data_IF_447886243301
#
_entry.id   IF_447886243301
#
_cell.length_a   1.000
_cell.length_b   1.000
_cell.length_c   1.000
_cell.angle_alpha   90.00
_cell.angle_beta   90.00
_cell.angle_gamma   90.00
#
_symmetry.space_group_name_H-M   'P 1'
#
loop_
_entity.id
_entity.type
_entity.pdbx_description
1 polymer ?
#
# COMPACT_ATOMS: atom_id res chain seq x y z
N UNK A 1 -16.12 12.52 2.82
CA UNK A 1 -15.85 10.81 2.58
C UNK A 1 -16.07 10.17 1.36
N UNK A 2 -14.85 9.80 0.80
CA UNK A 2 -15.03 9.17 -0.46
C UNK A 2 -15.83 7.95 0.58
N UNK A 3 -16.73 7.58 -0.08
CA UNK A 3 -17.72 5.83 -0.16
C UNK A 3 -16.88 4.98 -0.67
N UNK A 4 -16.90 3.92 0.07
CA UNK A 4 -15.84 2.55 -0.51
C UNK A 4 -16.84 2.06 -1.74
N UNK A 5 -16.89 1.92 -2.94
CA UNK A 5 -17.52 1.14 -4.04
C UNK A 5 -18.55 0.09 -3.57
N UNK A 6 -19.65 -0.29 -3.33
CA UNK A 6 -20.32 -0.94 -3.11
C UNK A 6 -21.48 -1.60 -3.82
N UNK A 7 -21.92 -2.77 -4.33
CA UNK A 7 -22.43 -3.58 -5.00
C UNK A 7 -23.81 -4.07 -4.44
N UNK A 8 -24.69 -3.70 -5.12
CA UNK A 8 -26.00 -3.84 -4.53
C UNK A 8 -26.74 -4.63 -5.41
N UNK A 9 -27.92 -4.99 -5.09
CA UNK A 9 -29.12 -5.94 -5.53
C UNK A 9 -30.20 -6.51 -4.73
N UNK A 10 -31.24 -5.47 -4.66
CA UNK A 10 -31.98 -4.83 -3.20
C UNK A 10 -32.02 -4.61 -2.48
N UNK A 11 -32.21 -5.58 -1.06
CA UNK A 11 -31.40 -5.01 -0.01
C UNK A 11 -30.22 -5.72 0.16
N UNK A 12 -29.47 -6.16 -0.90
CA UNK A 12 -28.49 -7.24 -0.17
C UNK A 12 -27.79 -6.66 -0.52
N UNK A 13 -26.13 -6.21 -0.07
CA UNK A 13 -24.79 -6.06 -0.89
C UNK A 13 -23.50 -6.27 -1.04
N UNK A 14 -22.08 -6.18 -1.30
CA UNK A 14 -21.45 -6.31 -0.62
C UNK A 14 -20.18 -5.00 -1.12
N UNK A 15 -19.10 -5.13 -0.32
CA UNK A 15 -18.31 -4.16 -0.73
C UNK A 15 -17.59 -4.13 -1.71
N UNK A 16 -17.09 -3.56 -2.97
CA UNK A 16 -16.42 -3.49 -4.05
C UNK A 16 -15.02 -3.61 -4.22
N UNK A 17 -14.35 -3.81 -2.82
CA UNK A 17 -12.82 -3.89 -2.87
C UNK A 17 -12.53 -5.04 -2.54
N UNK A 18 -13.24 -6.12 -2.46
CA UNK A 18 -12.80 -7.48 -2.48
C UNK A 18 -13.58 -7.97 -3.82
N UNK A 19 -13.02 -7.93 -5.14
CA UNK A 19 -13.50 -8.13 -6.69
C UNK A 19 -14.29 -9.90 -6.25
N UNK A 20 -13.77 -10.60 -5.39
CA UNK A 20 -14.24 -11.84 -5.38
C UNK A 20 -15.53 -11.82 -4.98
N UNK A 21 -15.63 -11.23 -3.55
CA UNK A 21 -17.05 -11.49 -3.14
C UNK A 21 -17.95 -10.49 -3.99
N UNK A 22 -17.47 -9.69 -4.78
CA UNK A 22 -18.70 -8.65 -5.79
C UNK A 22 -18.89 -9.80 -6.84
N UNK A 23 -17.63 -10.78 -7.35
CA UNK A 23 -17.71 -12.20 -8.46
C UNK A 23 -19.01 -12.98 -8.00
N UNK A 24 -19.13 -13.70 -6.80
CA UNK A 24 -19.84 -13.98 -6.54
C UNK A 24 -20.77 -13.68 -6.07
N UNK A 25 -21.11 -12.17 -5.65
CA UNK A 25 -22.78 -11.65 -5.71
C UNK A 25 -23.50 -11.50 -6.82
N UNK A 26 -22.65 -11.17 -7.94
CA UNK A 26 -22.99 -10.91 -9.06
C UNK A 26 -23.30 -12.51 -9.73
N UNK A 27 -23.13 -13.72 -9.02
CA UNK A 27 -23.29 -14.78 -9.91
C UNK A 27 -22.01 -15.19 -11.29
N UNK A 28 -20.74 -14.16 -11.16
CA UNK A 28 -19.71 -14.65 -12.37
C UNK A 28 -19.43 -15.83 -11.65
N UNK A 29 -19.36 -16.86 -12.42
CA UNK A 29 -18.19 -18.57 -12.13
C UNK A 29 -16.98 -18.03 -13.00
N UNK A 30 -16.01 -18.44 -12.07
CA UNK A 30 -14.90 -18.10 -12.11
C UNK A 30 -14.15 -17.22 -11.45
N UNK A 31 -14.93 -16.36 -10.60
CA UNK A 31 -14.62 -15.23 -9.83
C UNK A 31 -13.69 -14.19 -10.68
N UNK A 32 -13.05 -13.11 -10.01
CA UNK A 32 -12.08 -12.57 -10.87
C UNK A 32 -10.94 -12.80 -12.09
N UNK A 33 -10.77 -13.95 -11.91
CA UNK A 33 -9.63 -14.57 -12.15
C UNK A 33 -8.49 -14.53 -11.58
N UNK A 34 -8.21 -13.55 -10.55
CA UNK A 34 -6.89 -13.12 -10.32
C UNK A 34 -6.29 -13.76 -9.11
N UNK A 35 -5.51 -14.68 -9.26
CA UNK A 35 -5.07 -15.06 -7.81
C UNK A 35 -3.88 -14.71 -7.21
N UNK A 36 -3.80 -13.85 -6.01
CA UNK A 36 -2.84 -13.57 -5.26
C UNK A 36 -1.44 -14.50 -5.32
N UNK A 37 -0.42 -13.50 -5.68
CA UNK A 37 0.84 -13.80 -5.46
C UNK A 37 1.41 -14.76 -3.84
N UNK A 38 2.13 -15.73 -3.88
CA UNK A 38 2.46 -16.49 -2.95
C UNK A 38 3.03 -15.32 -1.78
N UNK A 39 2.97 -15.81 -0.43
CA UNK A 39 3.22 -14.63 0.19
C UNK A 39 4.87 -14.36 0.02
N UNK A 40 5.35 -15.76 -0.13
CA UNK A 40 6.94 -15.41 -0.09
C UNK A 40 7.29 -14.61 -1.11
N UNK A 41 6.43 -14.66 -2.32
CA UNK A 41 6.92 -13.55 -3.21
C UNK A 41 6.56 -12.22 -2.84
N UNK A 42 5.23 -11.58 -2.51
CA UNK A 42 5.12 -10.49 -1.76
C UNK A 42 5.67 -10.02 -0.94
N UNK A 43 6.24 -10.73 0.34
CA UNK A 43 7.50 -10.15 1.10
C UNK A 43 8.96 -9.78 -0.09
N UNK A 44 9.14 -10.29 -0.39
CA UNK A 44 10.23 -9.64 -1.59
C UNK A 44 10.24 -8.47 -2.04
N UNK A 45 8.63 -8.55 -2.79
CA UNK A 45 8.33 -6.88 -3.70
C UNK A 45 7.97 -6.21 -2.88
N UNK A 46 7.46 -6.51 -1.59
CA UNK A 46 6.68 -5.55 -0.78
C UNK A 46 8.35 -4.83 -0.27
N UNK A 47 9.34 -5.44 0.05
CA UNK A 47 10.48 -4.96 0.77
C UNK A 47 11.56 -4.19 -0.19
N UNK A 48 11.30 -4.53 -1.65
CA UNK A 48 11.99 -3.83 -3.09
C UNK A 48 11.46 -2.65 -3.25
N UNK A 49 10.09 -2.81 -3.07
CA UNK A 49 9.33 -1.21 -2.93
C UNK A 49 9.33 -0.20 -2.22
N UNK A 50 9.28 -0.42 -0.70
CA UNK A 50 9.73 0.29 0.12
C UNK A 50 11.45 0.68 -0.20
N UNK A 51 12.13 -0.27 -0.42
CA UNK A 51 13.38 0.31 -0.43
C UNK A 51 13.83 1.34 -1.43
N UNK A 52 12.94 0.95 -2.58
CA UNK A 52 12.83 1.83 -3.65
C UNK A 52 12.29 3.20 -3.53
N UNK A 53 11.11 3.20 -2.68
CA UNK A 53 10.70 4.15 -2.04
C UNK A 53 11.84 4.90 -1.25
N UNK A 54 11.99 4.64 -0.38
CA UNK A 54 13.18 5.40 0.38
C UNK A 54 14.41 6.18 -0.41
N UNK A 55 14.58 5.45 -1.40
CA UNK A 55 15.53 6.35 -2.78
C UNK A 55 15.20 7.14 -3.49
N UNK A 56 14.22 6.78 -3.72
CA UNK A 56 13.25 8.26 -4.21
C UNK A 56 13.01 9.81 -3.39
N UNK A 57 13.06 9.26 -2.31
CA UNK A 57 12.61 10.13 -1.10
C UNK A 57 13.76 10.82 -0.51
N UNK A 58 14.95 10.30 -0.88
CA UNK A 58 16.44 10.77 -0.24
C UNK A 58 16.57 12.04 -1.77
N UNK A 59 16.09 11.51 -2.84
CA UNK A 59 16.38 12.69 -4.38
C UNK A 59 15.58 13.59 -4.34
N UNK A 60 14.84 13.63 -3.45
CA UNK A 60 13.29 14.54 -3.30
C UNK A 60 14.14 16.14 -2.67
N UNK A 61 13.93 16.98 -3.41
CA UNK A 61 14.59 18.25 -2.53
C UNK A 61 13.44 18.24 -1.35
N UNK A 62 13.84 18.54 0.01
CA UNK A 62 13.12 18.99 0.74
C UNK A 62 12.79 19.87 0.75
N UNK A 63 13.01 21.41 -0.28
CA UNK A 63 12.30 22.26 -0.49
C UNK A 63 10.45 22.26 -1.04
N UNK A 64 10.58 20.89 -1.49
CA UNK A 64 9.43 20.74 -2.58
C UNK A 64 8.58 19.56 -1.75
N UNK A 65 8.62 19.40 -0.67
CA UNK A 65 8.39 18.01 0.09
C UNK A 65 6.43 19.00 0.54
N UNK A 66 6.24 20.23 0.52
CA UNK A 66 4.98 20.46 0.95
C UNK A 66 4.11 20.57 -0.60
N UNK A 67 5.12 20.42 -1.74
CA UNK A 67 3.71 20.81 -2.91
C UNK A 67 3.28 19.25 -3.14
N UNK A 68 1.69 19.74 -3.55
CA UNK A 68 0.78 18.73 -3.75
C UNK A 68 1.42 17.88 -5.25
N UNK A 69 1.03 16.89 -4.31
CA UNK A 69 1.17 15.25 -5.41
C UNK A 69 0.41 16.13 -6.83
N UNK A 70 -0.96 15.96 -7.02
CA UNK A 70 -1.81 16.29 -7.62
C UNK A 70 -2.69 17.37 -7.35
N UNK A 71 -2.94 18.59 -8.32
CA UNK A 71 -3.66 19.56 -8.03
C UNK A 71 -5.06 19.26 -6.72
N UNK A 72 -5.69 18.77 -7.26
CA UNK A 72 -7.24 18.10 -7.10
C UNK A 72 -7.10 17.55 -5.50
N UNK A 73 -6.02 17.18 -5.05
CA UNK A 73 -6.00 16.15 -4.11
C UNK A 73 -4.97 17.09 -2.75
N UNK A 74 -5.24 17.30 -1.82
CA UNK A 74 -4.37 17.53 -0.55
C UNK A 74 -3.92 16.73 -0.39
N UNK A 75 -2.39 16.10 -0.80
CA UNK A 75 -1.86 15.19 -0.38
C UNK A 75 -0.56 15.91 -1.13
N UNK A 76 0.38 16.72 0.19
CA UNK A 76 1.45 16.45 -0.50
C UNK A 76 2.30 15.55 -0.64
N UNK A 77 3.98 15.48 -1.14
CA UNK A 77 4.98 14.94 -1.65
C UNK A 77 5.50 14.07 0.18
N UNK A 78 5.26 15.01 1.02
CA UNK A 78 5.27 14.43 2.25
C UNK A 78 4.53 13.42 2.82
N UNK A 79 3.35 13.87 2.87
CA UNK A 79 1.94 13.13 3.21
C UNK A 79 2.33 11.86 2.33
N UNK A 80 2.35 11.80 0.95
CA UNK A 80 2.43 10.99 0.39
C UNK A 80 3.88 9.84 0.62
N UNK A 81 5.00 10.28 0.50
CA UNK A 81 5.60 9.69 1.40
C UNK A 81 5.59 8.64 2.58
N UNK A 82 5.59 9.79 3.63
CA UNK A 82 5.12 9.09 5.06
C UNK A 82 4.05 7.76 4.54
N UNK A 83 2.95 8.22 3.93
CA UNK A 83 1.92 6.88 3.48
C UNK A 83 2.25 5.58 3.06
N UNK A 84 3.57 5.75 2.08
CA UNK A 84 3.95 4.43 2.01
C UNK A 84 4.23 3.84 2.69
N UNK A 85 5.13 4.06 3.97
CA UNK A 85 5.73 3.32 4.84
C UNK A 85 4.64 3.30 5.87
N UNK A 86 3.78 4.04 6.00
CA UNK A 86 2.81 3.70 6.98
C UNK A 86 1.86 2.76 6.65
N UNK A 87 1.47 2.35 5.24
CA UNK A 87 0.56 1.19 4.99
C UNK A 87 0.87 0.04 5.89
N UNK A 88 2.57 -0.51 5.56
CA UNK A 88 3.24 -1.03 6.36
C UNK A 88 2.70 -0.91 7.97
N UNK A 89 3.20 -0.31 8.48
CA UNK A 89 3.27 0.14 9.77
C UNK A 89 1.37 -0.70 10.01
N UNK A 90 0.34 0.13 9.56
CA UNK A 90 -1.21 -0.05 9.90
C UNK A 90 -1.14 -2.09 9.41
N UNK A 91 -0.44 -2.42 8.60
CA UNK A 91 -0.51 -3.68 8.17
C UNK A 91 -0.41 -4.69 9.67
N UNK A 92 1.01 -4.31 9.93
CA UNK A 92 1.72 -4.90 10.92
C UNK A 92 1.09 -4.80 12.21
N UNK A 93 0.29 -3.81 12.75
CA UNK A 93 -0.69 -3.26 13.75
C UNK A 93 -1.83 -4.63 13.27
N UNK A 94 -2.39 -4.47 12.43
CA UNK A 94 -3.34 -5.74 12.31
C UNK A 94 -2.92 -7.09 11.94
N UNK A 95 -1.89 -7.05 11.44
CA UNK A 95 -1.28 -8.76 11.59
C UNK A 95 -0.64 -9.49 12.87
N UNK A 96 0.20 -8.66 13.52
CA UNK A 96 0.65 -8.62 14.40
C UNK A 96 -0.62 -7.96 15.99
N UNK A 97 -0.40 -6.99 16.30
CA UNK A 97 -0.99 -6.06 17.38
C UNK A 97 -2.70 -6.51 17.38
N UNK A 98 -3.47 -7.18 16.25
CA UNK A 98 -4.92 -7.45 16.13
C UNK A 98 -5.77 -6.43 15.97
N UNK A 99 -5.34 -5.05 15.61
CA UNK A 99 -6.06 -4.19 15.78
C UNK A 99 -6.76 -4.10 14.49
N UNK A 100 -8.48 -3.98 14.18
CA UNK A 100 -8.71 -3.74 12.60
C UNK A 100 -8.30 -2.92 12.09
N UNK A 101 -8.16 -2.88 10.65
CA UNK A 101 -7.84 -2.14 9.76
C UNK A 101 -8.49 -1.16 8.97
N UNK A 102 -8.74 -0.69 9.71
CA UNK A 102 -9.93 0.47 9.53
C UNK A 102 -9.37 1.42 8.41
N UNK A 103 -10.20 1.56 7.63
CA UNK A 103 -9.90 3.11 6.60
C UNK A 103 -9.06 4.39 6.70
N UNK A 104 -9.01 4.82 8.14
CA UNK A 104 -8.28 5.56 8.86
C UNK A 104 -6.52 5.27 9.13
N UNK A 105 -6.51 3.93 9.77
CA UNK A 105 -5.35 3.06 10.24
C UNK A 105 -4.18 3.77 9.02
N UNK A 106 -4.40 3.07 8.18
CA UNK A 106 -3.24 3.35 6.99
C UNK A 106 -2.94 4.95 6.60
N UNK A 107 -3.74 5.87 6.68
CA UNK A 107 -4.33 7.01 6.20
C UNK A 107 -3.96 7.97 7.70
N UNK A 108 -3.29 7.49 8.85
CA UNK A 108 -2.40 8.21 10.02
C UNK A 108 -2.23 9.34 9.30
N UNK A 109 -1.91 10.73 9.90
CA UNK A 109 -0.52 11.51 9.24
C UNK A 109 0.27 11.33 10.83
N UNK A 110 1.12 11.98 10.05
CA UNK A 110 2.70 12.07 10.71
C UNK A 110 2.18 13.12 11.69
N UNK A 111 2.97 13.11 13.06
CA UNK A 111 2.53 14.27 13.61
C UNK A 111 3.16 15.95 13.09
N UNK A 112 2.33 17.17 13.26
CA UNK A 112 2.81 18.14 13.27
C UNK A 112 4.50 18.66 12.98
N UNK A 113 5.33 18.83 12.46
CA UNK A 113 6.70 19.36 12.65
C UNK A 113 7.58 18.31 12.39
N UNK A 114 6.63 17.17 12.04
CA UNK A 114 7.82 15.73 11.64
C UNK A 114 8.41 15.68 10.03
N UNK A 115 9.07 14.76 9.97
CA UNK A 115 9.06 14.73 8.52
C UNK A 115 9.49 15.66 7.68
N UNK A 116 10.68 17.18 8.10
CA UNK A 116 10.97 18.08 7.83
C UNK A 116 11.63 17.75 6.33
N UNK A 117 12.77 16.65 5.82
CA UNK A 117 13.05 16.05 5.23
C UNK A 117 13.28 14.68 4.61
N UNK A 118 13.03 14.84 3.24
CA UNK A 118 13.30 12.99 2.39
C UNK A 118 13.99 11.97 3.29
N UNK A 119 15.29 12.50 3.92
CA UNK A 119 16.06 11.81 4.61
C UNK A 119 15.29 10.94 5.65
N UNK A 120 14.53 11.83 6.65
CA UNK A 120 13.42 11.58 7.76
C UNK A 120 12.59 10.44 7.18
N UNK A 121 11.80 10.85 6.32
CA UNK A 121 10.59 10.37 6.24
C UNK A 121 11.51 8.38 5.56
N UNK A 122 12.54 9.01 4.71
CA UNK A 122 13.35 7.58 4.61
C UNK A 122 14.01 6.34 5.76
N UNK A 123 14.36 7.06 6.51
CA UNK A 123 14.15 6.56 7.95
C UNK A 123 13.14 5.78 8.60
N UNK A 124 12.28 7.12 8.87
CA UNK A 124 11.08 5.99 9.33
C UNK A 124 10.71 4.73 8.25
N UNK A 125 10.64 4.92 6.94
CA UNK A 125 10.64 3.60 6.36
C UNK A 125 11.99 2.24 6.65
N UNK A 126 12.98 2.86 7.07
CA UNK A 126 13.86 1.93 7.91
C UNK A 126 13.33 1.34 8.94
N UNK A 127 12.34 1.60 9.61
CA UNK A 127 12.10 0.81 10.51
C UNK A 127 10.93 -0.17 10.93
N UNK A 128 10.23 0.51 9.76
CA UNK A 128 8.91 -0.18 9.39
C UNK A 128 9.43 -1.63 8.14
N UNK A 129 10.57 -1.15 7.45
CA UNK A 129 11.17 -2.49 6.83
C UNK A 129 11.83 -3.21 7.43
N UNK A 130 12.66 -3.05 8.54
CA UNK A 130 13.11 -4.34 9.77
C UNK A 130 11.99 -5.01 10.56
N UNK A 131 10.76 -4.08 10.88
CA UNK A 131 9.65 -4.74 11.63
C UNK A 131 8.73 -6.04 10.61
N UNK A 132 8.52 -5.39 9.46
CA UNK A 132 7.99 -6.06 8.64
C UNK A 132 9.09 -7.41 7.73
N UNK A 133 10.33 -7.66 8.13
CA UNK A 133 11.06 -8.53 7.76
C UNK A 133 11.29 -9.40 8.72
N UNK A 134 11.36 -9.06 10.44
CA UNK A 134 11.31 -9.74 11.45
C UNK A 134 9.96 -9.95 11.50
N UNK A 135 8.48 -9.48 11.22
CA UNK A 135 7.09 -10.43 11.20
C UNK A 135 7.30 -11.73 10.21
N UNK A 136 8.25 -11.34 9.21
CA UNK A 136 8.07 -12.61 7.99
C UNK A 136 9.01 -13.43 8.70
N UNK A 137 10.20 -13.36 8.94
CA UNK A 137 10.91 -14.20 9.94
C UNK A 137 10.22 -15.16 11.07
N UNK A 138 9.76 -14.56 11.76
CA UNK A 138 8.94 -14.72 12.80
C UNK A 138 7.56 -15.64 12.70
N UNK A 139 7.21 -15.55 11.76
CA UNK A 139 5.74 -16.02 11.21
C UNK A 139 5.57 -17.46 11.43
N UNK A 140 5.23 -18.12 11.92
CA UNK A 140 4.46 -19.55 12.35
C UNK A 140 3.94 -20.21 11.08
N UNK A 141 3.41 -19.38 10.36
CA UNK A 141 2.43 -20.10 9.42
C UNK A 141 2.34 -19.01 8.54
N UNK A 142 3.21 -19.25 7.05
CA UNK A 142 3.75 -18.51 6.44
C UNK A 142 2.57 -18.66 5.16
N UNK A 143 1.13 -19.27 5.17
CA UNK A 143 0.46 -19.17 4.16
C UNK A 143 -0.35 -17.88 4.17
N UNK A 144 -0.45 -17.44 5.61
CA UNK A 144 -1.24 -15.81 5.94
C UNK A 144 -2.55 -16.53 5.93
N UNK A 145 -3.19 -17.54 5.88
CA UNK A 145 -4.65 -17.67 5.92
C UNK A 145 -5.43 -17.72 7.15
N UNK A 146 -4.94 -17.29 8.25
CA UNK A 146 -5.40 -16.71 9.64
C UNK A 146 -6.26 -15.18 9.27
N UNK A 147 -7.45 -15.18 9.85
CA UNK A 147 -8.61 -14.45 9.56
C UNK A 147 -8.08 -13.09 10.23
N UNK A 148 -8.51 -11.65 9.68
CA UNK A 148 -7.96 -10.17 10.17
C UNK A 148 -9.25 -9.67 9.87
N UNK A 149 -9.17 -8.66 10.90
CA UNK A 149 -10.99 -7.67 10.76
C UNK A 149 -10.21 -6.60 9.73
N UNK A 150 -11.35 -6.33 9.10
CA UNK A 150 -10.53 -5.50 8.04
C UNK A 150 -12.31 -4.25 7.87
N UNK A 151 -12.18 -3.00 7.40
CA UNK A 151 -13.45 -2.23 7.48
C UNK A 151 -14.36 -2.53 6.22
N UNK A 152 -13.73 -3.56 5.24
CA UNK A 152 -14.74 -4.48 4.94
C UNK A 152 -14.92 -6.30 4.59
N UNK A 153 -14.92 -6.42 6.02
CA UNK A 153 -14.92 -7.20 7.02
C UNK A 153 -14.07 -8.74 7.24
N UNK A 154 -14.29 -9.83 7.49
CA UNK A 154 -13.36 -10.73 7.83
C UNK A 154 -12.37 -11.43 6.52
N UNK A 155 -11.20 -10.87 6.45
CA UNK A 155 -10.74 -11.25 5.73
C UNK A 155 -9.38 -12.20 5.69
N UNK A 156 -8.50 -13.36 4.69
CA UNK A 156 -7.34 -13.93 5.16
C UNK A 156 -6.47 -12.42 4.98
N UNK A 157 -5.28 -12.80 6.41
CA UNK A 157 -4.66 -11.97 6.08
C UNK A 157 -3.88 -11.68 4.84
N UNK A 158 -3.65 -13.05 4.12
CA UNK A 158 -3.05 -12.81 3.09
C UNK A 158 -3.39 -11.84 1.74
N UNK A 159 -5.07 -11.55 1.60
CA UNK A 159 -5.45 -11.03 0.93
C UNK A 159 -5.09 -9.22 1.02
N UNK A 160 -5.01 -8.88 2.46
CA UNK A 160 -4.59 -7.54 3.18
C UNK A 160 -3.10 -7.36 2.81
N UNK A 161 -2.21 -8.46 2.82
CA UNK A 161 -0.33 -8.54 2.62
C UNK A 161 -0.62 -7.96 1.21
N UNK A 162 -1.47 -8.45 0.19
CA UNK A 162 -1.17 -8.45 -1.03
C UNK A 162 -1.88 -6.93 -1.06
N UNK A 163 -3.46 -6.38 -0.84
CA UNK A 163 -3.74 -5.06 -0.85
C UNK A 163 -2.51 -4.24 -0.77
N UNK A 164 -1.64 -4.44 0.43
CA UNK A 164 -0.70 -3.30 1.33
C UNK A 164 0.36 -3.46 0.65
N UNK A 165 0.91 -4.55 -0.10
CA UNK A 165 2.16 -4.63 -1.51
C UNK A 165 1.95 -3.60 -2.40
N UNK A 166 0.61 -4.16 -2.95
CA UNK A 166 0.62 -3.57 -4.75
C UNK A 166 0.02 -1.91 -3.89
N UNK A 167 -0.51 -1.43 -2.64
CA UNK A 167 -0.80 -0.34 -2.57
C UNK A 167 0.68 0.77 -2.00
N UNK A 168 1.17 0.15 -1.69
CA UNK A 168 2.73 0.74 -1.46
C UNK A 168 3.52 0.49 -2.79
N UNK A 169 3.61 -0.07 -3.71
CA UNK A 169 3.71 0.02 -4.74
C UNK A 169 3.10 0.61 -5.84
N UNK A 170 2.18 1.39 -5.86
CA UNK A 170 1.57 2.21 -6.59
C UNK A 170 1.80 4.05 -6.21
N UNK A 171 1.86 4.03 -4.78
CA UNK A 171 2.39 5.08 -4.43
C UNK A 171 3.91 5.35 -5.05
N UNK A 172 4.51 4.44 -4.69
CA UNK A 172 6.24 4.02 -4.99
C UNK A 172 6.37 4.96 -6.74
N UNK A 173 5.50 4.54 -7.27
CA UNK A 173 4.90 4.55 -8.75
C UNK A 173 5.09 6.23 -8.87
N UNK A 174 4.22 6.57 -8.27
CA UNK A 174 3.79 8.02 -8.07
C UNK A 174 5.17 9.01 -7.81
N UNK A 175 5.38 8.69 -6.85
CA UNK A 175 6.98 9.24 -6.03
C UNK A 175 8.12 9.39 -7.29
N UNK A 176 8.32 8.34 -8.68
CA UNK A 176 8.85 8.28 -9.71
C UNK A 176 8.60 9.28 -10.48
N UNK A 177 7.47 9.16 -10.60
CA UNK A 177 6.68 10.49 -11.79
C UNK A 177 6.89 11.70 -11.36
N UNK A 178 6.86 11.91 -10.29
CA UNK A 178 7.00 12.94 -9.18
C UNK A 178 8.25 13.42 -9.03
N UNK A 179 9.58 12.85 -9.33
CA UNK A 179 11.04 13.34 -9.30
C UNK A 179 10.92 13.62 -10.88
N UNK A 180 10.66 12.78 -11.89
CA UNK A 180 10.67 13.05 -13.14
C UNK A 180 10.06 14.42 -13.48
N UNK A 181 8.97 14.61 -12.64
CA UNK A 181 8.33 16.27 -13.00
C UNK A 181 9.53 17.27 -12.60
N UNK A 182 10.57 17.07 -11.34
CA UNK A 182 11.12 17.94 -11.11
C UNK A 182 12.22 17.39 -12.06
N UNK A 183 12.68 16.95 -13.05
CA UNK A 183 13.41 16.64 -14.03
C UNK A 183 14.87 16.06 -13.52
N UNK A 184 14.72 15.11 -12.36
CA UNK A 184 15.19 14.25 -11.53
C UNK A 184 14.94 12.91 -12.14
N UNK A 185 15.91 12.34 -12.50
CA UNK A 185 15.81 10.68 -12.76
C UNK A 185 16.06 9.88 -11.47
N UNK A 186 14.68 9.10 -11.20
CA UNK A 186 14.81 7.82 -10.34
C UNK A 186 15.62 7.35 -10.28
N UNK A 187 16.23 7.12 -9.33
CA UNK A 187 17.42 5.91 -8.79
C UNK A 187 17.00 4.69 -8.90
N UNK A 188 17.63 3.50 -9.72
CA UNK A 188 17.03 2.34 -9.69
C UNK A 188 15.39 1.90 -9.69
N UNK A 189 14.62 2.50 -10.93
CA UNK A 189 13.77 2.05 -10.81
C UNK A 189 12.40 1.00 -10.70
N UNK A 190 11.51 0.65 -10.31
CA UNK A 190 11.04 -0.32 -10.57
C UNK A 190 11.17 -0.61 -11.84
N UNK A 191 10.72 -2.33 -12.37
CA UNK A 191 10.94 -2.80 -13.72
C UNK A 191 9.45 -3.49 -13.14
N UNK A 192 8.89 -3.70 -14.52
CA UNK A 192 7.59 -4.63 -14.68
C UNK A 192 8.10 -5.96 -14.63
N UNK A 193 9.23 -6.75 -13.96
CA UNK A 193 9.23 -7.71 -13.35
C UNK A 193 9.14 -7.56 -11.59
N UNK A 194 9.27 -6.59 -11.24
CA UNK A 194 9.90 -6.37 -9.91
C UNK A 194 7.80 -6.01 -9.43
N UNK A 195 7.11 -5.06 -10.59
CA UNK A 195 5.93 -5.32 -10.15
C UNK A 195 5.09 -6.34 -10.90
N UNK A 196 5.03 -7.45 -11.57
CA UNK A 196 4.74 -8.18 -12.03
C UNK A 196 3.72 -9.15 -10.96
N UNK A 197 2.39 -9.57 -11.34
CA UNK A 197 1.52 -9.96 -10.60
C UNK A 197 0.58 -9.51 -9.84
N UNK A 198 1.23 -8.17 -9.69
CA UNK A 198 0.53 -7.06 -8.13
C UNK A 198 -0.64 -6.64 -9.26
N UNK A 199 -1.76 -6.49 -8.41
CA UNK A 199 -3.36 -5.92 -9.34
C UNK A 199 -3.54 -4.46 -9.29
N UNK A 200 -2.25 -3.59 -9.87
CA UNK A 200 -1.72 -2.46 -10.39
C UNK A 200 -2.90 -1.95 -11.14
N UNK A 201 -3.50 -0.52 -10.55
CA UNK A 201 -4.40 0.01 -10.96
C UNK A 201 -3.49 0.42 -12.32
N UNK A 202 -3.97 0.47 -13.77
CA UNK A 202 -3.31 1.14 -15.11
C UNK A 202 -2.74 2.16 -14.98
N UNK A 203 -3.55 2.99 -14.48
CA UNK A 203 -3.63 4.80 -14.29
C UNK A 203 -2.79 5.01 -12.98
N UNK A 204 -1.40 5.75 -13.87
CA UNK A 204 -0.75 5.82 -12.31
C UNK A 204 -1.76 6.84 -11.70
N UNK A 205 -2.44 7.95 -12.02
CA UNK A 205 -3.47 8.82 -11.13
C UNK A 205 -4.71 8.67 -11.32
N UNK A 206 -5.43 8.32 -10.08
CA UNK A 206 -6.93 7.70 -10.05
C UNK A 206 -7.10 8.74 -8.99
#
# INVERSE_FOLDING_TARGET
MRNVPVVARGDQFVFGQNLEDVAEFVGLQGGTGHTPLPPEQLIGKWLNVLRTAQRYLRQMPDARLNELVIDNRPRSIRLMGHHVFRIGEAYLETAVDGVEYATQLANVPPKDGTFTTGEEIARYGDTVIARLEKWWKELPDKSCQQKVKTFFGMQPLHLLYERSTWHSAQHTRQLAAVLERFNITPDKPLTKEDLAGLPLPERLWE
#
